data_IF_288096873344
#
_entry.id   IF_288096873344
#
_cell.length_a   1.000
_cell.length_b   1.000
_cell.length_c   1.000
_cell.angle_alpha   90.00
_cell.angle_beta   90.00
_cell.angle_gamma   90.00
#
_symmetry.space_group_name_H-M   'P 1'
#
loop_
_entity.id
_entity.type
_entity.pdbx_description
1 polymer ?
#
# COMPACT_ATOMS: atom_id res chain seq x y z
N UNK A 1 10.53 -14.56 11.46
CA UNK A 1 11.10 -14.10 12.56
C UNK A 1 11.04 -12.27 11.93
N UNK A 2 11.10 -12.19 12.91
CA UNK A 2 10.67 -10.55 12.93
C UNK A 2 11.92 -9.74 12.86
N UNK A 3 12.35 -8.91 11.49
CA UNK A 3 13.65 -8.17 11.74
C UNK A 3 13.81 -6.84 12.25
N UNK A 4 14.60 -7.36 13.36
CA UNK A 4 14.64 -5.78 14.26
C UNK A 4 15.40 -4.70 13.68
N UNK A 5 15.18 -3.90 13.38
CA UNK A 5 15.35 -2.55 12.68
C UNK A 5 16.57 -2.00 14.03
N UNK A 6 17.81 -2.55 14.13
CA UNK A 6 19.01 -2.01 14.99
C UNK A 6 19.90 -1.12 14.16
N UNK A 7 19.72 0.57 13.91
CA UNK A 7 20.75 1.41 13.42
C UNK A 7 21.97 0.98 14.04
N UNK A 8 22.81 0.21 13.17
CA UNK A 8 24.02 0.65 13.64
C UNK A 8 24.94 1.33 14.04
N UNK A 9 25.20 1.52 15.46
CA UNK A 9 25.50 2.65 15.89
C UNK A 9 27.04 3.15 16.03
N UNK A 10 27.47 4.50 15.60
CA UNK A 10 28.71 4.77 16.11
C UNK A 10 27.80 6.72 16.47
N UNK A 11 28.11 7.04 17.33
CA UNK A 11 27.53 8.37 17.55
C UNK A 11 26.48 9.44 17.24
N UNK A 12 25.78 8.27 17.13
CA UNK A 12 24.12 9.23 16.95
C UNK A 12 24.04 10.09 18.01
N UNK A 13 23.86 11.70 18.11
CA UNK A 13 22.94 12.33 18.91
C UNK A 13 21.87 12.74 18.96
N UNK A 14 20.72 12.06 19.90
CA UNK A 14 19.22 12.31 19.50
C UNK A 14 18.97 13.86 19.17
N UNK A 15 19.32 14.99 19.66
CA UNK A 15 19.65 16.56 19.22
C UNK A 15 19.79 16.73 18.16
N UNK A 16 20.30 16.02 17.17
CA UNK A 16 21.38 16.55 15.42
C UNK A 16 20.42 16.23 14.32
N UNK A 17 19.65 14.61 14.58
CA UNK A 17 18.98 14.42 13.74
C UNK A 17 18.47 15.15 12.63
N UNK A 18 18.22 16.70 12.48
CA UNK A 18 17.26 17.52 11.78
C UNK A 18 18.79 17.75 10.96
N UNK A 19 19.47 17.96 11.32
CA UNK A 19 21.25 18.01 10.29
C UNK A 19 21.41 17.16 9.51
N UNK A 20 21.36 16.47 10.23
CA UNK A 20 21.51 14.46 9.48
C UNK A 20 20.60 14.74 8.03
N UNK A 21 19.32 15.15 8.54
CA UNK A 21 18.30 14.69 7.58
C UNK A 21 18.24 16.07 6.72
N UNK A 22 18.85 17.42 7.01
CA UNK A 22 18.68 18.33 6.10
C UNK A 22 20.14 18.17 5.10
N UNK A 23 21.27 17.45 5.50
CA UNK A 23 22.34 16.91 4.58
C UNK A 23 21.91 16.16 3.55
N UNK A 24 21.07 14.87 4.01
CA UNK A 24 20.98 13.98 2.68
C UNK A 24 19.58 14.09 2.19
N UNK A 25 18.82 15.21 2.68
CA UNK A 25 17.80 15.89 1.85
C UNK A 25 18.59 16.73 0.66
N UNK A 26 19.74 17.87 0.59
CA UNK A 26 20.56 18.70 -0.48
C UNK A 26 21.03 17.27 -0.96
N UNK A 27 22.19 16.35 -0.35
CA UNK A 27 21.88 15.38 -1.49
C UNK A 27 21.20 14.83 -2.31
N UNK A 28 19.79 14.33 -1.94
CA UNK A 28 18.80 13.92 -2.49
C UNK A 28 18.49 15.03 -3.61
N UNK A 29 18.56 16.45 -3.66
CA UNK A 29 18.14 17.50 -4.47
C UNK A 29 19.31 17.13 -5.10
N UNK A 30 20.27 17.33 -4.64
CA UNK A 30 21.47 17.42 -6.09
C UNK A 30 21.39 16.29 -6.94
N UNK A 31 21.44 15.43 -6.24
CA UNK A 31 21.06 13.95 -7.15
C UNK A 31 19.80 13.86 -8.01
N UNK A 32 18.75 14.66 -7.42
CA UNK A 32 17.28 14.52 -8.34
C UNK A 32 18.19 15.40 -9.29
N UNK A 33 18.69 16.65 -9.62
CA UNK A 33 19.01 17.49 -10.68
C UNK A 33 20.38 16.80 -11.78
N UNK A 34 21.04 16.34 -11.09
CA UNK A 34 21.77 15.66 -11.93
C UNK A 34 21.24 14.06 -12.57
N UNK A 35 20.21 13.43 -12.25
CA UNK A 35 19.88 12.80 -12.63
C UNK A 35 18.41 12.81 -13.97
N UNK A 36 17.68 14.05 -13.10
CA UNK A 36 16.57 14.82 -14.18
C UNK A 36 17.21 15.63 -15.25
N UNK A 37 18.73 15.88 -14.93
CA UNK A 37 19.39 16.33 -16.72
C UNK A 37 19.42 14.69 -17.66
N UNK A 38 19.76 13.63 -16.76
CA UNK A 38 19.81 12.36 -17.64
C UNK A 38 18.75 11.92 -18.21
N UNK A 39 17.48 12.46 -17.64
CA UNK A 39 16.08 12.14 -18.00
C UNK A 39 15.12 12.60 -19.03
N UNK A 40 15.71 13.46 -19.80
CA UNK A 40 15.10 14.00 -21.24
C UNK A 40 14.60 13.03 -22.31
N UNK A 41 14.13 12.08 -21.00
CA UNK A 41 13.20 10.87 -22.43
C UNK A 41 13.20 9.41 -21.53
N UNK A 42 13.25 9.16 -20.37
CA UNK A 42 12.33 7.77 -19.69
C UNK A 42 11.95 8.14 -18.91
N UNK A 43 10.70 7.03 -18.72
CA UNK A 43 9.65 6.79 -18.05
C UNK A 43 9.91 6.78 -16.46
N UNK A 44 10.30 6.13 -16.53
CA UNK A 44 10.78 5.14 -15.05
C UNK A 44 12.20 5.20 -14.63
N UNK A 45 12.25 6.12 -13.79
CA UNK A 45 13.49 7.07 -13.22
C UNK A 45 14.41 5.98 -12.07
N UNK A 46 15.76 5.79 -11.82
CA UNK A 46 15.97 5.23 -10.72
C UNK A 46 15.74 4.10 -10.62
N UNK A 47 15.16 4.16 -8.93
CA UNK A 47 14.84 2.99 -8.47
C UNK A 47 13.08 2.43 -8.69
N UNK A 48 12.24 3.34 -9.83
CA UNK A 48 11.54 3.25 -10.72
C UNK A 48 11.52 2.06 -11.61
N UNK A 49 12.63 1.84 -11.84
CA UNK A 49 13.00 0.63 -12.52
C UNK A 49 12.99 -0.56 -12.20
N UNK A 50 11.95 -1.28 -11.86
CA UNK A 50 12.17 -2.40 -10.69
C UNK A 50 11.74 -3.80 -11.60
N UNK A 51 12.40 -4.37 -11.41
CA UNK A 51 12.13 -5.94 -11.87
C UNK A 51 11.86 -6.78 -10.47
N UNK A 52 10.71 -6.93 -9.78
CA UNK A 52 10.01 -7.63 -8.80
C UNK A 52 10.26 -8.85 -8.79
N UNK A 53 10.33 -10.24 -10.09
CA UNK A 53 10.76 -11.24 -9.67
C UNK A 53 12.57 -11.98 -9.61
N UNK A 54 13.18 -10.63 -9.99
CA UNK A 54 14.51 -10.41 -9.79
C UNK A 54 15.16 -9.68 -8.39
N UNK A 55 14.08 -8.97 -7.51
CA UNK A 55 14.29 -9.32 -6.28
C UNK A 55 13.63 -7.84 -5.65
N UNK A 56 13.75 -7.95 -4.53
CA UNK A 56 12.81 -6.39 -3.88
C UNK A 56 14.19 -5.14 -3.96
N UNK A 57 13.36 -3.85 -3.82
CA UNK A 57 14.46 -2.60 -4.20
C UNK A 57 14.85 -2.38 -2.81
N UNK A 58 16.40 -2.15 -3.08
CA UNK A 58 17.21 -1.57 -1.96
C UNK A 58 17.78 -0.43 -1.83
N UNK A 59 18.18 0.19 -1.26
CA UNK A 59 19.05 1.22 -0.70
C UNK A 59 18.09 2.22 -0.81
N UNK A 60 16.99 2.53 -0.49
CA UNK A 60 15.90 3.88 -0.76
C UNK A 60 15.89 5.21 -0.89
N UNK A 61 17.77 5.26 0.05
CA UNK A 61 18.38 6.38 0.33
C UNK A 61 18.83 6.65 -1.08
N UNK A 62 18.85 6.13 -2.33
CA UNK A 62 18.88 6.71 -3.30
C UNK A 62 18.29 6.38 -4.05
N UNK A 63 16.88 7.32 -4.49
CA UNK A 63 16.06 6.70 -5.36
C UNK A 63 16.23 7.03 -6.77
N UNK A 64 17.17 7.75 -7.49
CA UNK A 64 17.43 8.40 -8.76
C UNK A 64 18.95 6.87 -9.51
N UNK A 65 19.42 6.31 -8.77
CA UNK A 65 20.73 5.58 -9.14
C UNK A 65 19.65 4.20 -8.95
N UNK A 66 19.49 3.29 -10.93
CA UNK A 66 19.42 2.08 -10.78
C UNK A 66 19.97 0.98 -10.00
N UNK A 67 18.58 0.13 -9.64
CA UNK A 67 19.77 -1.24 -9.16
C UNK A 67 19.82 -1.97 -10.43
N UNK A 68 19.14 -1.94 -11.46
CA UNK A 68 19.42 -2.81 -12.56
C UNK A 68 19.93 -2.60 -13.91
N UNK A 69 20.68 -3.13 -14.32
CA UNK A 69 21.47 -2.41 -15.96
C UNK A 69 19.80 -2.92 -16.74
N UNK A 70 19.22 -1.54 -17.36
CA UNK A 70 18.27 -1.48 -18.07
C UNK A 70 18.03 -2.19 -19.59
N UNK A 71 19.84 -2.46 -19.91
CA UNK A 71 19.93 -3.36 -21.51
C UNK A 71 19.87 -4.48 -21.39
N UNK A 72 20.30 -4.81 -19.77
CA UNK A 72 20.26 -6.64 -19.35
C UNK A 72 18.92 -7.35 -18.58
N UNK A 73 18.37 -6.16 -18.20
CA UNK A 73 17.48 -6.45 -17.17
C UNK A 73 16.12 -5.71 -17.32
N UNK A 74 15.08 -6.36 -18.31
CA UNK A 74 13.68 -5.40 -18.40
C UNK A 74 13.01 -5.38 -17.32
N UNK A 75 12.68 -4.35 -17.11
CA UNK A 75 11.50 -3.95 -16.08
C UNK A 75 10.42 -4.85 -16.44
N UNK A 76 9.73 -4.97 -15.11
CA UNK A 76 8.78 -5.79 -15.23
C UNK A 76 6.56 -4.75 -15.73
N UNK A 77 6.63 -4.97 -16.39
CA UNK A 77 5.60 -3.90 -16.65
C UNK A 77 4.01 -4.59 -15.06
N UNK A 78 3.49 -3.30 -14.63
CA UNK A 78 2.36 -3.50 -13.76
C UNK A 78 1.36 -3.17 -14.28
N UNK A 79 0.57 -3.84 -14.33
CA UNK A 79 -0.76 -3.53 -14.74
C UNK A 79 -2.11 -3.35 -13.58
N UNK A 80 -2.79 -2.63 -13.25
CA UNK A 80 -3.43 -2.20 -12.39
C UNK A 80 -4.74 -1.59 -12.68
N UNK A 81 -5.95 -1.92 -11.42
CA UNK A 81 -7.02 -0.79 -11.82
C UNK A 81 -7.55 -0.03 -10.92
N UNK A 82 -7.56 1.32 -11.42
CA UNK A 82 -8.06 1.85 -10.26
C UNK A 82 -9.49 2.61 -11.19
N UNK A 83 -10.12 3.03 -9.49
CA UNK A 83 -11.10 4.18 -10.06
C UNK A 83 -10.95 5.56 -9.10
N UNK A 84 -11.77 6.56 -9.43
CA UNK A 84 -12.41 7.58 -8.91
C UNK A 84 -13.47 8.08 -8.28
N UNK A 85 -13.49 8.39 -7.40
CA UNK A 85 -15.24 8.51 -6.99
C UNK A 85 -15.62 9.70 -6.54
N UNK A 86 -16.60 10.80 -6.59
CA UNK A 86 -16.96 12.04 -6.56
C UNK A 86 -18.07 11.98 -5.28
N UNK A 87 -18.34 12.90 -4.72
CA UNK A 87 -19.27 13.64 -4.04
C UNK A 87 -19.70 12.81 -2.76
N UNK A 88 -21.00 11.76 -2.44
CA UNK A 88 -21.01 11.18 -1.26
C UNK A 88 -20.38 10.44 -1.09
N UNK A 89 -20.14 9.05 -2.14
CA UNK A 89 -18.80 8.27 -2.01
C UNK A 89 -17.42 8.42 -1.44
N UNK A 90 -17.11 9.78 -2.19
CA UNK A 90 -15.18 10.07 -1.74
C UNK A 90 -15.94 10.12 -0.37
N UNK A 91 -16.79 10.87 0.72
CA UNK A 91 -17.27 11.18 2.13
C UNK A 91 -17.35 10.21 2.56
N UNK A 92 -17.31 8.88 2.29
CA UNK A 92 -17.70 7.55 2.90
C UNK A 92 -16.46 7.41 2.74
N UNK A 93 -15.50 7.05 1.97
CA UNK A 93 -14.00 7.09 1.75
C UNK A 93 -13.21 7.81 3.02
N UNK A 94 -13.50 8.84 3.07
CA UNK A 94 -12.82 9.72 4.02
C UNK A 94 -13.16 9.43 5.40
N UNK A 95 -14.35 8.84 5.73
CA UNK A 95 -14.83 8.54 6.80
C UNK A 95 -14.17 7.84 7.23
N UNK A 96 -13.85 6.22 6.23
CA UNK A 96 -13.36 4.86 6.82
C UNK A 96 -11.92 5.50 7.14
N UNK A 97 -11.16 6.30 6.41
CA UNK A 97 -10.14 6.77 6.44
C UNK A 97 -9.82 7.31 7.71
N UNK A 98 -10.80 8.60 8.38
CA UNK A 98 -10.44 8.80 9.42
C UNK A 98 -10.94 8.32 10.54
N UNK A 99 -12.00 6.82 10.63
CA UNK A 99 -12.06 5.93 11.31
C UNK A 99 -10.48 5.39 11.64
N UNK A 100 -9.79 4.42 10.61
CA UNK A 100 -9.00 4.26 10.76
C UNK A 100 -7.27 4.78 11.13
N UNK A 101 -7.33 5.98 11.06
CA UNK A 101 -6.21 7.08 11.42
C UNK A 101 -6.52 7.05 12.91
N UNK A 102 -8.04 7.33 13.14
CA UNK A 102 -7.90 7.80 15.22
C UNK A 102 -7.50 6.38 15.83
N UNK A 103 -8.09 4.80 15.26
CA UNK A 103 -7.57 3.73 15.69
C UNK A 103 -6.29 3.48 16.14
N UNK A 104 -5.56 3.77 14.82
CA UNK A 104 -3.85 4.05 15.00
C UNK A 104 -3.15 4.78 15.63
N UNK A 105 -3.48 5.85 15.75
CA UNK A 105 -3.70 6.56 17.01
C UNK A 105 -3.79 6.65 18.19
N UNK A 106 -5.08 5.73 18.72
CA UNK A 106 -5.30 5.27 19.90
C UNK A 106 -4.12 4.37 20.06
N UNK A 107 -4.04 3.53 19.29
CA UNK A 107 -3.00 2.27 19.30
C UNK A 107 -1.72 1.95 19.74
N UNK A 108 -1.42 3.30 18.82
CA UNK A 108 -0.14 3.00 19.25
C UNK A 108 0.63 4.41 19.21
N UNK A 109 -0.04 5.52 19.19
CA UNK A 109 0.78 6.70 19.81
C UNK A 109 -0.27 7.46 20.18
N UNK A 110 -0.77 6.88 21.23
CA UNK A 110 -1.71 7.63 22.12
C UNK A 110 -1.37 8.89 23.10
N UNK A 111 0.04 8.28 23.51
CA UNK A 111 1.10 9.40 24.02
C UNK A 111 1.56 10.35 23.43
N UNK A 112 1.79 10.63 22.09
CA UNK A 112 1.65 11.79 21.32
C UNK A 112 1.15 12.74 20.70
N UNK A 113 0.81 13.78 21.73
CA UNK A 113 -0.20 14.96 21.27
C UNK A 113 0.32 15.30 20.32
N UNK A 114 1.92 15.92 19.93
CA UNK A 114 1.61 16.02 18.40
C UNK A 114 1.18 15.74 17.26
N UNK A 115 0.99 14.66 17.44
CA UNK A 115 0.18 13.80 16.57
C UNK A 115 -1.39 14.29 16.66
N UNK A 116 -2.08 15.02 16.17
CA UNK A 116 -3.47 15.20 16.44
C UNK A 116 -4.87 14.00 15.54
N UNK A 117 -5.05 13.64 16.58
CA UNK A 117 -7.05 13.08 16.22
C UNK A 117 -7.44 13.50 14.68
N UNK A 118 -8.02 12.81 13.63
CA UNK A 118 -9.19 13.43 12.85
C UNK A 118 -10.15 13.78 13.51
N UNK A 119 -10.51 14.80 13.71
CA UNK A 119 -11.87 15.12 13.82
C UNK A 119 -12.97 14.76 12.93
N UNK A 120 -13.88 13.81 13.42
CA UNK A 120 -15.18 13.92 12.37
C UNK A 120 -15.97 14.81 13.00
N UNK A 121 -16.99 15.56 12.70
CA UNK A 121 -17.80 16.55 13.25
C UNK A 121 -19.07 16.01 14.20
N UNK A 122 -18.96 14.55 14.14
CA UNK A 122 -20.10 13.54 14.97
C UNK A 122 -19.23 11.96 14.88
N UNK A 123 -18.46 11.75 15.61
CA UNK A 123 -18.38 10.00 15.73
C UNK A 123 -18.03 9.90 17.53
N UNK A 124 -18.90 9.40 17.85
CA UNK A 124 -19.07 8.66 19.61
C UNK A 124 -18.19 7.57 19.79
N UNK A 125 -17.95 6.78 20.81
CA UNK A 125 -16.84 5.72 21.21
C UNK A 125 -17.21 4.96 20.63
N UNK A 126 -18.50 4.51 20.36
CA UNK A 126 -19.42 3.34 19.45
C UNK A 126 -19.26 3.19 18.06
N UNK A 127 -18.33 3.96 17.26
CA UNK A 127 -18.34 3.87 15.96
C UNK A 127 -16.87 4.24 15.38
N UNK A 128 -15.93 3.74 16.40
CA UNK A 128 -15.05 3.51 15.96
C UNK A 128 -14.37 1.93 16.39
N UNK A 129 -15.13 0.99 16.83
CA UNK A 129 -14.82 -0.30 17.41
C UNK A 129 -15.90 -1.06 16.85
N UNK A 130 -15.90 -1.34 16.02
CA UNK A 130 -16.90 -2.16 14.86
C UNK A 130 -17.25 -3.91 15.67
N UNK A 131 -17.96 -4.37 16.21
CA UNK A 131 -18.25 -5.47 17.09
C UNK A 131 -18.00 -6.79 15.81
N UNK A 132 -18.85 -6.18 14.52
CA UNK A 132 -18.98 -7.25 13.73
C UNK A 132 -18.02 -6.81 12.54
N UNK A 133 -17.85 -8.34 12.09
CA UNK A 133 -16.97 -8.44 10.74
C UNK A 133 -17.20 -7.79 9.71
N UNK A 134 -16.91 -6.71 8.81
CA UNK A 134 -17.05 -6.02 7.91
C UNK A 134 -17.13 -7.35 6.52
N UNK A 135 -18.13 -7.36 5.68
CA UNK A 135 -18.03 -8.64 4.46
C UNK A 135 -18.42 -8.28 3.24
N UNK A 136 -18.79 -6.70 3.38
CA UNK A 136 -19.98 -6.07 2.29
C UNK A 136 -19.46 -6.39 0.71
N UNK A 137 -18.17 -6.18 0.49
CA UNK A 137 -17.04 -6.72 -0.80
C UNK A 137 -17.22 -8.05 -1.21
N UNK A 138 -17.10 -8.74 -0.16
CA UNK A 138 -17.69 -10.47 -0.63
C UNK A 138 -19.23 -10.86 -0.60
N UNK A 139 -20.20 -10.39 -0.03
CA UNK A 139 -21.60 -9.81 -0.45
C UNK A 139 -22.03 -9.74 -1.96
N UNK A 140 -21.34 -8.13 -2.25
CA UNK A 140 -21.06 -7.32 -3.34
C UNK A 140 -20.87 -7.95 -4.38
N UNK A 141 -19.74 -9.14 -4.54
CA UNK A 141 -19.21 -10.33 -5.67
C UNK A 141 -20.13 -11.52 -5.87
N UNK A 142 -20.74 -11.93 -4.60
CA UNK A 142 -21.71 -12.70 -4.79
C UNK A 142 -23.06 -12.47 -5.41
N UNK A 143 -23.65 -11.05 -5.12
CA UNK A 143 -24.71 -10.36 -5.52
C UNK A 143 -24.30 -10.52 -7.45
N UNK A 144 -23.03 -10.07 -7.15
CA UNK A 144 -22.67 -9.62 -8.94
C UNK A 144 -22.93 -11.34 -9.80
N UNK A 145 -21.89 -12.14 -8.93
CA UNK A 145 -22.15 -13.50 -9.58
C UNK A 145 -23.14 -14.03 -10.08
N UNK A 146 -24.43 -13.98 -8.79
CA UNK A 146 -25.61 -14.54 -8.98
C UNK A 146 -26.99 -14.15 -9.64
N UNK A 147 -25.93 -12.77 -10.07
CA UNK A 147 -27.21 -12.02 -10.85
C UNK A 147 -26.85 -11.80 -12.73
N UNK A 148 -25.26 -12.41 -12.62
CA UNK A 148 -25.12 -11.86 -13.73
C UNK A 148 -25.78 -13.35 -15.27
N UNK A 149 -26.19 -11.87 -16.29
CA UNK A 149 -27.41 -13.72 -17.10
C UNK A 149 -25.96 -14.12 -18.24
N UNK A 150 -25.18 -13.34 -18.37
CA UNK A 150 -24.34 -13.32 -19.52
C UNK A 150 -22.88 -13.99 -19.46
N UNK A 151 -22.25 -12.57 -19.39
CA UNK A 151 -20.89 -13.41 -19.08
C UNK A 151 -20.29 -12.29 -17.55
N UNK A 152 -19.37 -12.77 -16.86
CA UNK A 152 -18.54 -12.26 -15.67
C UNK A 152 -16.94 -12.15 -16.01
N UNK A 153 -15.98 -10.89 -16.44
CA UNK A 153 -15.47 -10.67 -16.07
C UNK A 153 -14.76 -10.38 -15.25
N UNK A 154 -13.39 -11.03 -14.48
CA UNK A 154 -13.11 -10.80 -13.64
C UNK A 154 -10.85 -10.72 -13.80
N UNK A 155 -10.70 -9.62 -13.16
CA UNK A 155 -9.46 -9.76 -13.33
C UNK A 155 -8.97 -9.14 -11.67
N UNK A 156 -7.93 -9.88 -11.39
CA UNK A 156 -6.98 -10.07 -9.97
C UNK A 156 -5.84 -10.47 -10.08
N UNK A 157 -5.32 -10.30 -8.92
CA UNK A 157 -3.70 -10.65 -8.82
C UNK A 157 -3.68 -11.68 -8.08
N UNK A 158 -4.76 -12.29 -7.02
CA UNK A 158 -4.85 -13.34 -6.63
C UNK A 158 -6.41 -14.38 -6.74
N UNK A 159 -6.37 -15.20 -7.28
CA UNK A 159 -7.79 -16.03 -7.42
C UNK A 159 -7.47 -16.96 -5.90
N UNK A 160 -7.63 -17.48 -5.06
CA UNK A 160 -8.17 -18.62 -4.26
C UNK A 160 -9.99 -18.52 -4.07
N UNK A 161 -10.19 -19.92 -4.48
CA UNK A 161 -11.31 -20.30 -4.21
C UNK A 161 -11.84 -21.02 -2.86
N UNK A 162 -13.01 -20.62 -2.00
CA UNK A 162 -13.27 -21.35 -1.37
C UNK A 162 -13.96 -22.77 -1.64
N UNK A 163 -13.49 -24.24 -1.35
CA UNK A 163 -14.20 -25.44 -1.12
C UNK A 163 -15.35 -25.41 -0.09
N UNK A 164 -16.45 -25.71 -0.18
CA UNK A 164 -17.18 -26.43 0.55
C UNK A 164 -17.50 -27.01 0.91
N UNK A 165 -17.25 -28.03 2.10
CA UNK A 165 -17.51 -29.48 1.95
C UNK A 165 -18.72 -29.94 1.99
N UNK A 166 -20.15 -29.34 1.04
CA UNK A 166 -20.89 -29.76 1.15
C UNK A 166 -21.20 -30.88 -0.50
N UNK A 167 -20.03 -31.11 -1.16
CA UNK A 167 -20.05 -31.66 -2.03
C UNK A 167 -19.81 -33.23 -1.76
N UNK A 168 -20.25 -33.76 -0.83
CA UNK A 168 -20.01 -35.57 -1.32
C UNK A 168 -21.61 -35.94 -1.26
N UNK A 169 -21.68 -35.52 -3.00
CA UNK A 169 -22.46 -36.35 -3.59
C UNK A 169 -21.80 -37.46 -4.76
N UNK A 170 -21.68 -38.61 -4.07
CA UNK A 170 -22.01 -39.69 -4.71
C UNK A 170 -21.49 -40.01 -6.53
N UNK A 171 -20.21 -40.35 -6.65
CA UNK A 171 -19.70 -40.99 -7.50
C UNK A 171 -19.39 -42.10 -7.53
N UNK A 172 -19.87 -42.94 -6.85
CA UNK A 172 -20.37 -44.23 -6.69
C UNK A 172 -22.11 -45.05 -6.93
N UNK A 173 -22.01 -45.05 -8.33
CA UNK A 173 -23.52 -46.19 -8.45
C UNK A 173 -23.66 -45.58 -9.95
N UNK A 174 -23.08 -45.71 -11.17
CA UNK A 174 -23.46 -46.33 -12.39
C UNK A 174 -22.15 -47.37 -12.99
#
# INVERSE_FOLDING_TARGET
>A
AFAEWRVKSSNHDPRNWHKEYEQIIEDIDALKDMCLDRASGELWVGKDYTNWYKGYVTGYELPYIDQWDRKSVPRTPWHDVSCVVYGAAARDLARHFIQRWNMCKEEKFNDKDEIPFLVPKSVYKWSAGVSTVEDSIHRAYEQLILKAEHFIYIEQGILLFRISSSLHLSITNM
#
